data_IF_240436247108
#
_entry.id   IF_240436247108
#
_cell.length_a   1.000
_cell.length_b   1.000
_cell.length_c   1.000
_cell.angle_alpha   90.00
_cell.angle_beta   90.00
_cell.angle_gamma   90.00
#
_symmetry.space_group_name_H-M   'P 1'
#
loop_
_entity.id
_entity.type
_entity.pdbx_description
1 polymer ?
#
# COMPACT_ATOMS: atom_id res chain seq x y z
N UNK A 1 29.71 -34.89 -28.23
CA UNK A 1 30.12 -33.75 -29.02
C UNK A 1 28.88 -33.29 -29.60
N UNK A 2 27.96 -34.09 -30.07
CA UNK A 2 27.29 -33.71 -30.82
C UNK A 2 25.39 -33.32 -30.56
N UNK A 3 25.48 -33.96 -29.23
CA UNK A 3 24.36 -33.84 -28.67
C UNK A 3 24.94 -32.54 -27.83
N UNK A 4 25.78 -32.00 -27.20
CA UNK A 4 25.88 -30.85 -26.24
C UNK A 4 26.09 -29.88 -27.48
N UNK A 5 26.10 -29.82 -28.56
CA UNK A 5 26.08 -28.78 -29.73
C UNK A 5 24.62 -28.26 -29.80
N UNK A 6 23.95 -29.35 -29.77
CA UNK A 6 22.21 -29.17 -30.44
C UNK A 6 21.62 -28.69 -29.05
N UNK A 7 22.18 -29.32 -27.72
CA UNK A 7 21.20 -28.50 -26.71
C UNK A 7 21.31 -27.06 -26.31
N UNK A 8 22.75 -26.61 -26.63
CA UNK A 8 23.60 -25.17 -26.76
C UNK A 8 22.37 -24.18 -27.72
N UNK A 9 22.31 -24.97 -29.15
CA UNK A 9 21.71 -24.12 -30.13
C UNK A 9 20.50 -23.80 -29.57
N UNK A 10 19.83 -24.96 -29.20
CA UNK A 10 18.11 -25.16 -28.91
C UNK A 10 18.28 -24.09 -27.58
N UNK A 11 19.01 -23.54 -26.75
CA UNK A 11 19.35 -22.58 -25.89
C UNK A 11 19.07 -21.02 -25.85
N UNK A 12 19.58 -21.23 -27.54
CA UNK A 12 20.06 -19.95 -27.88
C UNK A 12 18.39 -19.35 -28.61
N UNK A 13 17.62 -20.40 -28.98
CA UNK A 13 16.47 -20.02 -29.54
C UNK A 13 15.31 -19.50 -28.58
N UNK A 14 15.19 -20.44 -27.48
CA UNK A 14 14.44 -20.24 -26.29
C UNK A 14 14.51 -18.80 -25.83
N UNK A 15 15.69 -18.13 -25.78
CA UNK A 15 16.27 -16.96 -24.73
C UNK A 15 15.99 -15.88 -26.21
N UNK A 16 16.40 -16.14 -27.63
CA UNK A 16 15.45 -14.93 -28.54
C UNK A 16 13.61 -15.09 -28.09
N UNK A 17 13.49 -16.46 -27.86
CA UNK A 17 11.79 -16.46 -27.08
C UNK A 17 11.27 -15.47 -26.13
N UNK A 18 12.36 -15.34 -25.09
CA UNK A 18 12.31 -15.19 -23.84
C UNK A 18 12.68 -13.17 -24.13
N UNK A 19 13.56 -13.40 -24.77
CA UNK A 19 13.64 -11.58 -25.29
C UNK A 19 12.75 -10.53 -25.95
N UNK A 20 12.16 -11.78 -26.88
CA UNK A 20 10.29 -11.07 -27.69
C UNK A 20 9.62 -11.11 -26.81
N UNK A 21 9.29 -11.83 -25.99
CA UNK A 21 8.46 -11.87 -24.86
C UNK A 21 8.51 -10.39 -23.66
N UNK A 22 9.52 -10.06 -23.84
CA UNK A 22 10.19 -9.06 -22.69
C UNK A 22 9.92 -7.45 -23.70
N UNK A 23 10.06 -7.76 -24.61
CA UNK A 23 9.97 -6.57 -25.80
C UNK A 23 8.69 -6.02 -25.57
N UNK A 24 7.62 -7.39 -25.51
CA UNK A 24 5.77 -7.46 -25.60
C UNK A 24 5.88 -6.26 -24.39
N UNK A 25 6.21 -7.23 -23.19
CA UNK A 25 5.83 -6.73 -22.26
C UNK A 25 6.02 -5.25 -21.76
N UNK A 26 7.87 -4.84 -21.87
CA UNK A 26 7.64 -3.20 -22.23
C UNK A 26 6.83 -2.54 -22.99
N UNK A 27 6.18 -2.79 -24.10
CA UNK A 27 5.32 -1.89 -24.65
C UNK A 27 3.83 -2.14 -24.10
N UNK A 28 2.97 -3.01 -23.49
CA UNK A 28 2.08 -3.23 -22.57
C UNK A 28 2.48 -2.48 -22.03
N UNK A 29 3.52 -2.61 -21.22
CA UNK A 29 3.55 -1.83 -19.50
C UNK A 29 3.76 -0.12 -19.82
N UNK A 30 3.81 0.19 -20.78
CA UNK A 30 4.26 1.63 -21.21
C UNK A 30 2.95 1.39 -21.66
N UNK A 31 2.15 1.16 -22.41
CA UNK A 31 0.37 1.31 -22.80
C UNK A 31 -0.45 1.49 -21.47
N UNK A 32 -0.50 0.88 -20.58
CA UNK A 32 -1.29 0.65 -19.27
C UNK A 32 -0.75 1.29 -17.72
N UNK A 33 0.60 1.99 -18.23
CA UNK A 33 1.09 3.05 -16.93
C UNK A 33 1.49 1.86 -15.81
N UNK A 34 1.52 0.77 -16.15
CA UNK A 34 2.34 -0.03 -15.35
C UNK A 34 3.63 -0.20 -15.36
N UNK A 35 4.36 -0.36 -14.04
CA UNK A 35 5.90 -0.88 -13.79
C UNK A 35 6.11 -1.93 -14.60
N UNK A 36 6.96 -1.59 -15.78
CA UNK A 36 7.87 -3.49 -16.33
C UNK A 36 8.90 -3.79 -15.66
N UNK A 37 9.37 -2.98 -14.78
CA UNK A 37 10.34 -3.35 -13.61
C UNK A 37 10.27 -4.04 -12.65
N UNK A 38 11.89 -4.66 -12.11
CA UNK A 38 11.32 -5.56 -10.90
C UNK A 38 11.37 -5.03 -9.88
N UNK A 39 11.10 -5.22 -8.51
CA UNK A 39 11.12 -4.61 -7.45
C UNK A 39 12.51 -4.84 -6.61
N UNK A 40 13.10 -3.65 -6.66
CA UNK A 40 14.08 -3.36 -5.96
C UNK A 40 14.33 -3.57 -4.30
N UNK A 41 14.26 -4.78 -3.68
CA UNK A 41 14.42 -5.25 -2.40
C UNK A 41 14.81 -4.32 -1.37
N UNK A 42 16.15 -3.41 -2.08
CA UNK A 42 16.75 -2.35 -0.90
C UNK A 42 15.74 -1.26 -0.38
N UNK A 43 14.68 -0.72 -2.03
CA UNK A 43 13.68 0.10 -1.55
C UNK A 43 12.76 -0.38 -0.82
N UNK A 44 12.16 -1.68 -1.06
CA UNK A 44 11.19 -1.78 -1.07
C UNK A 44 11.47 -2.49 1.37
N UNK A 45 12.17 -2.75 1.20
CA UNK A 45 12.85 -3.21 2.68
C UNK A 45 12.76 -1.77 3.45
N UNK A 46 13.82 -0.72 2.98
CA UNK A 46 13.66 0.72 3.63
C UNK A 46 12.43 1.29 3.89
N UNK A 47 11.26 1.27 2.63
CA UNK A 47 10.06 1.55 2.78
C UNK A 47 9.18 0.84 3.93
N UNK A 48 9.75 -0.52 4.04
CA UNK A 48 8.42 -1.25 4.72
C UNK A 48 9.02 -1.18 6.11
N UNK A 49 10.22 -1.29 6.70
CA UNK A 49 10.97 -0.84 7.94
C UNK A 49 11.29 -2.13 8.48
N UNK A 50 12.19 -2.81 6.96
CA UNK A 50 12.32 -4.36 7.78
C UNK A 50 13.99 -4.43 8.72
N UNK A 51 13.54 -4.80 10.10
CA UNK A 51 14.40 -5.19 10.63
C UNK A 51 14.87 -6.01 11.46
N UNK A 52 14.70 -7.11 11.46
CA UNK A 52 14.46 -8.30 11.59
C UNK A 52 14.78 -9.53 10.29
N UNK A 53 16.27 -10.35 10.40
CA UNK A 53 15.94 -11.41 9.69
C UNK A 53 15.97 -13.00 10.22
N UNK A 54 15.34 -13.92 9.50
CA UNK A 54 15.10 -15.20 10.04
C UNK A 54 15.64 -16.13 9.07
N UNK A 55 16.61 -17.08 9.36
CA UNK A 55 16.98 -17.85 8.48
C UNK A 55 15.64 -19.14 8.70
N UNK A 56 15.05 -20.11 7.06
CA UNK A 56 14.20 -20.69 7.22
C UNK A 56 14.42 -22.06 6.42
N UNK A 57 15.57 -21.83 5.51
CA UNK A 57 16.56 -22.80 5.13
C UNK A 57 15.84 -23.10 3.81
N UNK A 58 15.57 -24.67 3.38
CA UNK A 58 15.70 -25.26 2.17
C UNK A 58 14.34 -25.04 2.36
N UNK A 59 13.60 -24.52 1.03
CA UNK A 59 11.67 -24.79 0.80
C UNK A 59 11.60 -24.77 -0.71
N UNK A 60 10.40 -25.26 -1.02
CA UNK A 60 10.20 -24.79 -2.40
C UNK A 60 9.09 -24.04 -2.49
N UNK A 61 8.95 -22.93 -3.28
CA UNK A 61 8.37 -21.44 -3.37
C UNK A 61 7.24 -21.61 -4.67
N UNK A 62 6.65 -21.01 -4.77
CA UNK A 62 6.00 -20.64 -5.93
C UNK A 62 6.71 -19.91 -6.88
N UNK A 63 6.56 -19.87 -8.01
CA UNK A 63 7.34 -19.17 -9.16
C UNK A 63 7.02 -17.51 -9.28
N UNK A 64 5.39 -17.51 -8.99
CA UNK A 64 4.55 -16.15 -9.31
C UNK A 64 5.01 -15.46 -8.14
N UNK A 65 5.55 -16.23 -7.31
CA UNK A 65 5.65 -15.16 -5.37
C UNK A 65 6.67 -14.57 -5.56
N UNK A 66 7.89 -14.73 -6.76
CA UNK A 66 9.06 -14.05 -7.07
C UNK A 66 8.86 -12.60 -7.25
N UNK A 67 8.76 -11.81 -6.96
CA UNK A 67 8.56 -10.25 -7.72
C UNK A 67 9.58 -8.94 -7.52
N UNK A 68 10.71 -9.57 -7.24
CA UNK A 68 11.48 -8.64 -7.29
C UNK A 68 13.17 -9.01 -6.96
N UNK A 69 14.77 -8.31 -7.31
CA UNK A 69 15.67 -8.57 -6.61
C UNK A 69 16.61 -8.18 -5.91
N UNK A 70 17.18 -8.41 -4.84
CA UNK A 70 18.47 -7.54 -4.97
C UNK A 70 19.19 -6.77 -5.26
N UNK A 71 19.73 -7.56 -6.66
CA UNK A 71 20.48 -6.96 -7.84
C UNK A 71 19.88 -7.37 -9.07
N UNK A 72 20.42 -6.10 -9.95
CA UNK A 72 19.92 -6.71 -11.54
C UNK A 72 18.68 -6.89 -11.52
N UNK A 73 17.58 -5.94 -10.83
CA UNK A 73 16.37 -5.58 -11.08
C UNK A 73 16.11 -4.54 -12.51
N UNK A 74 16.98 -3.79 -12.78
CA UNK A 74 17.27 -3.52 -14.63
C UNK A 74 17.68 -4.22 -15.23
N UNK A 75 18.60 -5.44 -15.27
CA UNK A 75 18.54 -6.76 -15.97
C UNK A 75 16.98 -7.51 -16.51
N UNK A 76 15.67 -7.38 -16.07
CA UNK A 76 14.82 -8.15 -16.35
C UNK A 76 13.01 -7.32 -15.89
N UNK A 77 12.59 -7.85 -16.95
CA UNK A 77 11.35 -7.31 -16.73
C UNK A 77 10.59 -7.77 -15.29
N UNK A 78 9.54 -7.06 -14.83
CA UNK A 78 9.04 -7.83 -13.86
C UNK A 78 8.42 -9.65 -13.60
N UNK A 79 8.54 -10.16 -14.90
CA UNK A 79 8.43 -11.40 -15.34
C UNK A 79 9.66 -12.03 -15.16
N UNK A 80 10.68 -11.40 -14.64
CA UNK A 80 12.37 -12.44 -15.15
C UNK A 80 12.14 -12.47 -16.34
N UNK A 81 11.98 -11.77 -17.19
CA UNK A 81 12.72 -11.73 -18.78
C UNK A 81 13.35 -11.07 -18.88
N UNK A 82 14.65 -11.99 -19.77
CA UNK A 82 16.12 -10.80 -19.46
C UNK A 82 15.43 -9.46 -20.53
N UNK A 83 16.12 -8.41 -20.63
CA UNK A 83 16.36 -7.35 -20.97
C UNK A 83 17.58 -7.16 -22.36
N UNK A 84 18.35 -7.29 -21.92
CA UNK A 84 20.07 -7.50 -22.44
C UNK A 84 20.19 -8.28 -23.72
N UNK A 85 20.69 -8.43 -24.68
CA UNK A 85 21.08 -9.63 -25.64
C UNK A 85 22.60 -9.93 -25.34
N UNK A 86 23.29 -9.50 -24.31
CA UNK A 86 24.68 -9.87 -24.07
C UNK A 86 24.37 -11.03 -22.80
N UNK A 87 23.10 -11.10 -22.36
CA UNK A 87 23.09 -12.55 -21.40
C UNK A 87 22.96 -13.09 -22.42
N UNK A 88 22.69 -13.64 -23.40
CA UNK A 88 22.25 -14.82 -24.12
C UNK A 88 23.12 -16.30 -23.28
N UNK A 89 24.52 -15.75 -23.65
CA UNK A 89 25.33 -16.86 -23.82
C UNK A 89 25.28 -17.30 -22.79
N UNK A 90 24.90 -16.69 -21.29
CA UNK A 90 24.87 -17.08 -19.34
C UNK A 90 23.34 -17.84 -19.39
N UNK A 91 22.48 -17.14 -19.96
CA UNK A 91 21.21 -17.86 -20.05
C UNK A 91 21.50 -19.15 -20.53
N UNK A 92 22.19 -19.15 -21.65
CA UNK A 92 22.08 -20.65 -22.50
C UNK A 92 22.84 -21.56 -21.82
N UNK A 93 24.24 -21.40 -21.07
CA UNK A 93 24.64 -22.17 -19.84
C UNK A 93 24.07 -22.67 -18.79
N UNK A 94 22.59 -21.71 -18.10
CA UNK A 94 22.38 -21.82 -17.00
C UNK A 94 21.07 -22.74 -17.39
N UNK A 95 20.87 -22.34 -18.54
CA UNK A 95 19.61 -23.52 -19.60
C UNK A 95 20.25 -24.82 -19.44
N UNK A 96 21.23 -25.33 -20.46
CA UNK A 96 21.74 -26.16 -20.68
C UNK A 96 22.18 -27.36 -19.32
N UNK A 97 22.68 -26.42 -18.07
CA UNK A 97 23.07 -26.80 -17.21
C UNK A 97 21.85 -27.56 -15.96
N UNK A 98 20.62 -26.60 -16.33
CA UNK A 98 19.51 -27.54 -15.34
C UNK A 98 18.96 -28.60 -16.40
N UNK A 99 19.51 -28.86 -17.40
CA UNK A 99 18.58 -29.97 -18.48
C UNK A 99 19.76 -31.27 -18.02
N UNK A 100 21.06 -31.12 -17.37
CA UNK A 100 22.03 -31.96 -17.63
C UNK A 100 21.82 -32.35 -15.99
N UNK A 101 22.20 -31.40 -15.28
CA UNK A 101 21.80 -31.51 -13.62
C UNK A 101 21.31 -31.67 -12.62
N UNK A 102 19.85 -30.99 -13.14
CA UNK A 102 18.80 -30.36 -12.59
C UNK A 102 19.07 -29.19 -12.25
N UNK A 103 17.99 -27.98 -11.56
CA UNK A 103 18.31 -26.74 -10.72
C UNK A 103 18.55 -26.70 -9.47
N UNK A 104 19.66 -26.53 -9.45
CA UNK A 104 19.95 -26.41 -8.03
C UNK A 104 19.46 -25.25 -7.55
N UNK A 105 19.45 -25.00 -6.35
CA UNK A 105 18.46 -23.78 -4.91
C UNK A 105 18.71 -22.42 -5.35
N UNK A 106 18.09 -21.91 -5.37
CA UNK A 106 18.15 -20.11 -5.51
C UNK A 106 18.43 -19.92 -3.95
N UNK A 107 18.52 -18.32 -3.72
CA UNK A 107 18.94 -17.45 -2.99
C UNK A 107 17.66 -16.48 -2.73
N UNK A 108 17.00 -16.57 -1.72
CA UNK A 108 16.10 -15.41 -1.66
C UNK A 108 16.01 -15.10 -0.58
N UNK A 109 15.36 -13.42 -0.43
CA UNK A 109 14.88 -12.37 1.08
C UNK A 109 13.24 -13.07 0.67
N UNK A 110 12.59 -12.89 1.79
CA UNK A 110 11.25 -12.99 1.84
C UNK A 110 10.77 -12.12 2.87
N UNK A 111 9.79 -11.26 2.27
CA UNK A 111 8.62 -10.06 3.03
C UNK A 111 7.02 -10.01 2.95
N UNK A 112 6.78 -10.78 3.83
CA UNK A 112 5.34 -11.21 4.41
C UNK A 112 5.36 -12.81 3.10
N UNK A 113 5.00 -12.40 1.96
CA UNK A 113 4.52 -14.11 0.97
C UNK A 113 5.36 -13.77 -0.17
N UNK A 114 6.23 -12.44 -0.21
CA UNK A 114 6.75 -12.01 -1.52
C UNK A 114 8.24 -12.32 -1.46
N UNK A 115 8.81 -12.96 -2.42
CA UNK A 115 10.21 -12.75 -2.74
C UNK A 115 10.97 -12.23 -3.39
N UNK A 116 12.17 -12.02 -3.45
CA UNK A 116 14.12 -11.21 -3.75
C UNK A 116 14.57 -12.00 -4.42
N UNK A 117 15.35 -12.24 -5.33
CA UNK A 117 16.42 -12.47 -5.71
C UNK A 117 17.53 -12.60 -5.05
N UNK A 118 18.40 -13.12 -4.03
CA UNK A 118 19.65 -12.82 -3.69
C UNK A 118 20.36 -12.87 -4.59
N UNK A 119 20.56 -14.33 -5.25
CA UNK A 119 20.69 -15.18 -6.33
C UNK A 119 20.12 -15.80 -7.03
N UNK A 120 20.58 -16.47 -8.12
CA UNK A 120 20.17 -16.85 -9.19
C UNK A 120 18.80 -16.65 -10.53
N UNK A 121 18.78 -15.34 -10.85
CA UNK A 121 18.09 -14.38 -11.93
C UNK A 121 18.05 -15.30 -12.71
N UNK A 122 19.19 -15.63 -13.88
CA UNK A 122 19.18 -16.55 -14.53
C UNK A 122 18.06 -17.55 -14.43
N UNK A 123 18.71 -18.32 -13.37
CA UNK A 123 17.80 -19.74 -12.69
C UNK A 123 16.15 -19.23 -12.90
N UNK A 124 15.71 -18.32 -12.47
CA UNK A 124 14.38 -17.85 -11.79
C UNK A 124 13.77 -17.68 -13.57
N UNK A 125 14.57 -16.83 -14.50
CA UNK A 125 14.17 -16.46 -15.65
C UNK A 125 13.47 -17.74 -16.38
N UNK A 126 14.91 -19.26 -16.72
CA UNK A 126 15.07 -20.10 -17.16
C UNK A 126 13.58 -20.91 -17.03
N UNK A 127 13.65 -20.93 -15.85
CA UNK A 127 12.70 -21.28 -14.69
C UNK A 127 11.03 -21.36 -15.12
N UNK A 128 11.15 -20.07 -15.23
CA UNK A 128 9.87 -19.43 -15.74
C UNK A 128 9.85 -19.91 -17.34
N UNK A 129 10.59 -19.49 -17.87
CA UNK A 129 10.54 -19.83 -19.49
C UNK A 129 10.02 -21.30 -19.85
N UNK A 130 10.57 -22.32 -19.10
CA UNK A 130 10.10 -23.29 -18.89
C UNK A 130 9.14 -24.36 -18.59
N UNK A 131 8.21 -22.93 -18.14
CA UNK A 131 7.06 -23.59 -17.47
C UNK A 131 6.64 -23.79 -16.37
N UNK A 132 7.90 -23.89 -15.44
CA UNK A 132 8.06 -24.55 -13.99
C UNK A 132 6.54 -23.78 -13.45
N UNK A 133 6.47 -23.94 -12.20
CA UNK A 133 5.35 -23.64 -11.29
C UNK A 133 6.01 -23.19 -9.94
N UNK A 134 6.92 -24.19 -9.78
CA UNK A 134 7.69 -23.93 -8.14
C UNK A 134 9.28 -23.92 -8.53
N UNK A 135 10.00 -23.54 -8.00
CA UNK A 135 11.38 -23.57 -7.60
C UNK A 135 12.07 -23.88 -6.16
N UNK A 136 12.94 -24.67 -6.21
CA UNK A 136 13.29 -24.40 -4.32
C UNK A 136 14.73 -23.54 -4.09
N UNK A 137 14.01 -22.93 -2.98
CA UNK A 137 15.26 -21.47 -2.47
C UNK A 137 15.97 -21.92 -0.82
N UNK A 138 17.07 -21.45 -0.93
CA UNK A 138 17.23 -21.10 0.31
C UNK A 138 16.16 -19.72 1.20
N UNK A 139 16.12 -19.88 2.08
CA UNK A 139 14.33 -18.43 2.07
C UNK A 139 15.74 -18.11 3.50
N UNK A 140 15.60 -15.85 3.45
CA UNK A 140 15.74 -15.64 4.99
C UNK A 140 14.66 -14.45 4.86
N UNK A 141 13.83 -14.68 5.71
CA UNK A 141 12.86 -14.10 5.86
C UNK A 141 13.24 -12.43 6.31
N UNK A 142 12.66 -11.23 6.06
CA UNK A 142 12.86 -10.24 6.87
C UNK A 142 11.52 -9.56 7.70
N UNK A 143 11.25 -9.62 8.49
CA UNK A 143 10.17 -9.43 9.43
C UNK A 143 10.37 -7.91 9.14
N UNK A 144 8.43 -7.45 8.92
CA UNK A 144 8.40 -6.06 8.86
C UNK A 144 6.79 -5.59 9.67
N UNK A 145 6.86 -4.56 9.74
CA UNK A 145 5.57 -4.52 10.83
C UNK A 145 4.33 -4.30 9.79
N UNK A 146 4.53 -4.39 8.61
CA UNK A 146 3.27 -4.42 7.39
C UNK A 146 3.61 -5.02 6.13
N UNK A 147 3.02 -6.62 6.48
CA UNK A 147 3.15 -7.46 5.21
C UNK A 147 3.17 -6.85 3.93
N UNK A 148 4.02 -7.69 2.81
CA UNK A 148 4.01 -7.27 1.58
C UNK A 148 3.36 -8.50 1.17
N UNK A 149 2.68 -8.22 -0.02
CA UNK A 149 1.66 -9.57 -1.23
C UNK A 149 2.67 -9.28 -2.64
N UNK A 150 2.91 -10.63 -2.78
CA UNK A 150 3.07 -10.43 -4.15
C UNK A 150 2.52 -10.65 -5.26
N UNK A 151 0.71 -9.42 -5.09
CA UNK A 151 0.06 -9.27 -5.59
C UNK A 151 0.05 -8.07 -5.74
N UNK A 152 1.00 -7.20 -5.04
CA UNK A 152 0.93 -5.55 -4.81
C UNK A 152 1.76 -5.41 -5.77
N UNK A 153 0.89 -3.69 -6.17
CA UNK A 153 1.43 -3.25 -6.96
C UNK A 153 2.12 -1.90 -6.11
N UNK A 154 2.71 -0.85 -7.26
CA UNK A 154 3.44 0.11 -6.84
C UNK A 154 2.84 1.22 -5.99
N UNK A 155 1.48 1.33 -6.50
CA UNK A 155 0.36 1.83 -5.59
C UNK A 155 0.20 1.63 -4.18
N UNK A 156 0.36 0.45 -3.99
CA UNK A 156 0.17 -0.54 -2.70
C UNK A 156 1.62 -0.14 -1.84
N UNK A 157 2.44 -0.27 -2.22
CA UNK A 157 3.82 -0.25 -1.91
C UNK A 157 3.78 1.00 -0.77
N UNK A 158 3.57 2.51 -1.78
CA UNK A 158 3.19 3.79 -1.09
C UNK A 158 2.37 3.84 0.27
N UNK A 159 0.95 3.19 -0.11
CA UNK A 159 0.31 2.91 1.43
C UNK A 159 0.86 2.13 2.00
N UNK A 160 1.41 0.88 1.99
CA UNK A 160 2.35 0.02 2.96
C UNK A 160 3.34 0.95 3.62
N UNK A 161 4.31 1.64 3.00
CA UNK A 161 4.91 2.33 3.08
C UNK A 161 5.07 3.52 3.88
N UNK A 162 3.75 4.43 3.91
CA UNK A 162 2.85 5.02 4.99
C UNK A 162 2.65 4.30 5.97
N UNK A 163 1.68 3.18 5.74
CA UNK A 163 1.44 2.58 7.73
C UNK A 163 2.74 2.23 8.21
N UNK A 164 3.29 1.51 7.17
CA UNK A 164 4.54 1.18 8.43
C UNK A 164 5.50 2.57 9.01
N UNK A 165 5.86 3.21 8.86
CA UNK A 165 5.81 4.96 9.01
C UNK A 165 5.04 4.75 10.66
N UNK A 166 3.95 5.02 10.35
CA UNK A 166 2.65 5.64 11.16
C UNK A 166 3.09 4.16 11.85
N UNK A 167 2.73 2.76 11.96
CA UNK A 167 3.21 1.97 13.33
C UNK A 167 4.37 2.04 13.72
N UNK A 168 5.79 2.32 13.00
CA UNK A 168 7.09 2.71 13.70
C UNK A 168 6.80 3.87 14.50
N UNK A 169 6.44 4.89 14.07
CA UNK A 169 5.94 6.08 15.03
C UNK A 169 4.84 5.84 16.48
N UNK A 170 3.83 5.49 16.14
CA UNK A 170 3.13 4.87 16.75
C UNK A 170 2.63 3.32 18.08
N UNK A 171 3.44 2.76 17.29
CA UNK A 171 3.73 1.64 17.92
C UNK A 171 1.75 0.62 18.24
N UNK A 172 1.08 1.37 17.43
CA UNK A 172 -0.22 0.60 17.89
C UNK A 172 -0.61 -0.89 17.26
N UNK A 173 0.41 -1.42 16.45
CA UNK A 173 0.28 -2.91 16.48
C UNK A 173 1.06 -3.55 17.81
N UNK A 174 1.30 -2.78 18.80
CA UNK A 174 1.79 -3.15 19.50
C UNK A 174 1.23 -3.08 21.34
N UNK A 175 1.00 -1.87 21.14
CA UNK A 175 -0.07 -1.29 21.86
C UNK A 175 -1.86 -1.94 21.55
N UNK A 176 -2.35 -2.38 20.44
CA UNK A 176 -3.58 -2.64 20.15
C UNK A 176 -3.31 -3.70 18.90
N UNK A 177 -2.98 -5.10 19.34
CA UNK A 177 -2.91 -5.92 18.13
C UNK A 177 -4.03 -6.27 17.29
N UNK A 178 -5.39 -6.29 17.63
CA UNK A 178 -6.30 -6.57 16.86
C UNK A 178 -6.74 -5.22 16.05
N UNK A 179 -6.14 -3.93 16.24
CA UNK A 179 -6.40 -3.03 15.06
C UNK A 179 -6.28 -3.10 13.93
N UNK A 180 -7.16 -2.80 12.75
CA UNK A 180 -6.76 -2.66 11.58
C UNK A 180 -7.27 -1.59 11.27
N UNK A 181 -5.99 -0.69 10.95
CA UNK A 181 -5.88 1.05 10.45
C UNK A 181 -5.67 1.04 9.13
N UNK A 182 -5.95 -0.15 8.35
CA UNK A 182 -4.98 -0.29 6.73
C UNK A 182 -6.38 1.03 5.97
N UNK A 183 -5.73 1.42 4.90
CA UNK A 183 -6.36 2.22 4.00
C UNK A 183 -5.93 2.05 2.85
N UNK A 184 -7.18 2.78 1.76
CA UNK A 184 -7.00 2.28 0.37
C UNK A 184 -6.95 3.55 -0.52
N UNK A 185 -6.37 5.04 0.29
CA UNK A 185 -6.29 6.46 -0.29
C UNK A 185 -4.79 6.67 0.77
N UNK A 186 -3.93 7.29 -0.14
CA UNK A 186 -2.97 7.75 0.12
C UNK A 186 -2.48 8.81 1.11
N UNK A 187 -1.94 8.90 1.89
CA UNK A 187 -1.84 10.54 2.64
C UNK A 187 -2.85 10.38 3.78
N UNK A 188 -3.99 9.21 4.44
CA UNK A 188 -4.16 9.36 5.28
C UNK A 188 -3.82 9.05 6.83
N UNK A 189 -2.69 8.14 6.55
CA UNK A 189 -2.13 8.04 8.06
C UNK A 189 -1.28 9.79 8.76
N UNK A 190 -1.44 10.59 7.81
CA UNK A 190 -1.08 11.95 8.07
C UNK A 190 -2.11 12.92 9.01
N UNK A 191 -3.42 12.58 8.73
CA UNK A 191 -4.27 12.87 9.53
C UNK A 191 -4.54 11.81 10.54
N UNK A 192 -4.56 10.91 10.79
CA UNK A 192 -4.20 10.02 11.64
C UNK A 192 -2.74 9.98 13.15
N UNK A 193 -1.98 10.64 12.48
CA UNK A 193 -0.82 11.51 13.09
C UNK A 193 -1.57 12.49 13.64
N UNK A 194 -1.53 13.55 12.97
CA UNK A 194 -2.36 14.60 13.68
C UNK A 194 -2.87 14.38 14.90
N UNK A 195 -4.12 13.68 14.78
CA UNK A 195 -5.48 13.68 15.66
C UNK A 195 -4.22 13.45 16.80
N UNK A 196 -3.60 11.57 16.87
CA UNK A 196 -2.43 11.55 17.54
C UNK A 196 -1.92 12.62 18.65
N UNK A 197 -1.13 13.25 17.54
CA UNK A 197 -0.12 14.89 17.87
C UNK A 197 -0.77 15.59 18.52
N UNK A 198 -2.06 15.63 18.82
CA UNK A 198 -3.14 16.56 19.38
C UNK A 198 -4.23 15.90 20.60
N UNK A 199 -3.87 14.91 20.48
CA UNK A 199 -3.74 14.12 21.95
C UNK A 199 -3.05 13.83 22.96
N UNK A 200 -2.02 13.73 22.33
CA UNK A 200 -0.70 13.26 23.23
C UNK A 200 -0.30 15.14 23.71
N UNK A 201 -0.32 16.49 23.02
CA UNK A 201 -0.67 17.81 23.28
C UNK A 201 -1.23 18.29 24.12
N UNK A 202 -2.44 17.67 24.61
CA UNK A 202 -3.54 18.02 25.49
C UNK A 202 -3.30 16.96 26.43
N UNK A 203 -2.54 15.59 26.36
CA UNK A 203 -2.59 14.40 27.42
C UNK A 203 -1.38 15.48 28.46
N UNK A 204 -0.10 15.79 27.49
CA UNK A 204 1.02 16.55 28.33
C UNK A 204 0.74 17.70 28.93
N UNK A 205 -0.03 18.27 28.71
CA UNK A 205 -0.70 19.76 29.56
C UNK A 205 -1.51 19.59 30.55
N UNK A 206 -2.49 17.83 30.52
CA UNK A 206 -2.80 18.42 31.58
C UNK A 206 -2.40 17.33 32.64
N UNK A 207 -1.43 16.73 32.71
CA UNK A 207 -0.43 15.74 33.35
C UNK A 207 1.08 16.54 33.69
N UNK A 208 1.36 17.80 33.05
CA UNK A 208 2.49 18.66 33.17
C UNK A 208 3.69 17.50 32.77
N UNK A 209 3.62 16.20 32.11
CA UNK A 209 4.89 15.73 32.06
C UNK A 209 5.06 15.40 30.22
N UNK A 210 5.63 14.68 29.42
CA UNK A 210 6.02 14.61 28.09
C UNK A 210 5.49 13.30 28.08
N UNK A 211 4.32 12.91 27.02
CA UNK A 211 3.87 11.65 26.94
C UNK A 211 4.30 10.82 25.54
N UNK A 212 4.46 9.55 25.91
CA UNK A 212 5.21 8.93 24.97
C UNK A 212 4.01 9.08 23.73
N UNK A 213 4.63 8.27 22.10
CA UNK A 213 3.80 9.02 21.49
C UNK A 213 2.71 7.42 21.06
N UNK A 214 3.32 6.03 21.53
CA UNK A 214 2.50 5.06 21.54
C UNK A 214 1.31 5.34 23.00
N UNK A 215 1.59 5.78 24.22
CA UNK A 215 0.58 5.90 25.06
C UNK A 215 -0.74 6.51 24.56
N UNK A 216 -0.77 8.19 24.09
CA UNK A 216 -1.01 8.86 23.29
C UNK A 216 -1.85 8.40 22.30
N UNK A 217 -1.03 7.53 21.25
CA UNK A 217 -1.72 6.66 20.42
C UNK A 217 -3.12 5.64 20.30
N UNK A 218 -2.20 4.76 22.10
CA UNK A 218 -3.61 3.66 22.35
C UNK A 218 -4.81 4.57 22.82
N UNK A 219 -4.50 5.82 23.27
CA UNK A 219 -5.71 6.40 24.32
C UNK A 219 -6.34 7.04 23.08
N UNK A 220 -6.13 7.96 22.15
CA UNK A 220 -6.60 7.97 20.63
C UNK A 220 -8.03 6.95 19.82
N UNK A 221 -6.64 5.74 19.59
CA UNK A 221 -8.04 4.50 19.44
C UNK A 221 -8.41 4.36 20.02
N UNK A 222 -8.66 4.02 21.14
CA UNK A 222 -10.03 3.95 22.16
C UNK A 222 -11.09 4.73 22.00
N UNK A 223 -10.62 6.21 22.58
CA UNK A 223 -11.43 7.18 22.83
C UNK A 223 -12.13 8.12 21.38
N UNK A 224 -10.90 8.12 20.68
CA UNK A 224 -11.80 8.92 19.04
C UNK A 224 -11.58 7.55 17.73
N UNK A 225 -11.05 6.86 17.68
CA UNK A 225 -11.37 6.06 16.84
C UNK A 225 -12.74 4.96 16.75
N UNK A 226 -12.05 3.84 17.59
CA UNK A 226 -12.65 3.26 17.86
C UNK A 226 -14.38 3.30 17.88
N UNK A 227 -14.70 4.46 18.92
CA UNK A 227 -16.63 5.20 18.92
C UNK A 227 -16.82 5.46 17.69
N UNK A 228 -15.97 5.98 16.60
CA UNK A 228 -16.74 6.86 15.95
C UNK A 228 -16.70 5.27 14.51
N UNK A 229 -15.34 4.66 14.75
CA UNK A 229 -15.34 3.12 13.37
C UNK A 229 -17.08 2.32 14.26
N UNK A 230 -17.19 1.97 15.34
CA UNK A 230 -18.45 1.47 15.54
C UNK A 230 -19.98 1.69 15.14
N UNK A 231 -20.02 3.01 15.40
CA UNK A 231 -21.10 4.46 14.81
C UNK A 231 -20.63 3.74 12.67
N UNK A 232 -19.62 4.06 12.23
CA UNK A 232 -19.91 3.77 11.12
C UNK A 232 -20.51 2.11 10.58
N UNK A 233 -19.64 0.94 11.09
CA UNK A 233 -20.29 0.01 11.05
C UNK A 233 -21.62 -0.19 11.71
N UNK A 234 -22.25 -0.13 12.78
CA UNK A 234 -23.98 0.52 13.07
C UNK A 234 -24.40 0.64 11.83
N UNK A 235 -24.25 1.98 11.05
CA UNK A 235 -25.15 2.41 10.18
C UNK A 235 -24.91 1.80 8.84
N UNK A 236 -24.10 0.36 8.86
CA UNK A 236 -23.94 -0.59 7.44
C UNK A 236 -22.61 0.56 6.75
N UNK A 237 -22.29 1.51 6.78
CA UNK A 237 -21.70 2.09 5.46
C UNK A 237 -20.57 1.61 5.13
N UNK A 238 -20.11 0.27 5.53
CA UNK A 238 -19.19 0.08 4.72
C UNK A 238 -19.95 -1.19 3.96
N UNK A 239 -21.20 -1.54 3.84
CA UNK A 239 -22.07 -2.14 2.51
C UNK A 239 -22.14 -1.05 1.83
N UNK A 240 -22.49 0.26 1.82
CA UNK A 240 -22.34 0.84 0.50
C UNK A 240 -20.99 1.67 0.20
N UNK A 241 -20.13 1.13 0.89
CA UNK A 241 -18.61 1.26 -0.06
C UNK A 241 -18.21 -0.09 0.40
N UNK A 242 -18.16 -0.94 -0.98
CA UNK A 242 -17.30 -1.88 -0.24
C UNK A 242 -16.20 -2.06 -0.94
N UNK A 243 -15.60 -1.11 -1.36
CA UNK A 243 -13.86 -0.86 -1.45
C UNK A 243 -12.85 0.07 -0.60
N UNK A 244 -13.54 0.59 0.12
CA UNK A 244 -13.06 1.10 1.65
C UNK A 244 -12.86 0.80 2.73
N UNK A 245 -12.10 1.07 3.42
CA UNK A 245 -11.83 -0.02 4.54
C UNK A 245 -12.42 1.15 5.82
N UNK A 246 -12.72 0.61 7.33
CA UNK A 246 -13.32 1.54 8.16
C UNK A 246 -12.53 2.69 8.55
N UNK A 247 -11.27 2.57 8.48
CA UNK A 247 -10.14 3.64 8.50
C UNK A 247 -10.69 4.76 6.99
N UNK A 248 -10.46 4.27 6.08
CA UNK A 248 -11.12 5.30 5.13
C UNK A 248 -12.10 6.09 5.31
N UNK A 249 -13.46 5.40 5.83
CA UNK A 249 -14.54 5.93 5.77
C UNK A 249 -14.38 7.31 7.44
N UNK A 250 -13.68 6.46 7.96
CA UNK A 250 -13.55 7.30 9.80
C UNK A 250 -12.54 8.43 8.91
N UNK A 251 -11.75 8.65 8.15
CA UNK A 251 -10.90 9.59 7.50
C UNK A 251 -11.56 10.63 6.88
N UNK A 252 -12.67 10.31 6.15
CA UNK A 252 -13.71 10.99 5.51
C UNK A 252 -14.88 11.92 6.18
N UNK A 253 -14.89 10.98 6.82
CA UNK A 253 -16.05 11.66 8.06
C UNK A 253 -15.48 13.00 8.27
N UNK A 254 -14.53 12.36 9.40
CA UNK A 254 -13.37 13.47 9.61
C UNK A 254 -13.26 14.69 8.92
N UNK A 255 -12.68 14.48 7.73
CA UNK A 255 -12.25 15.71 7.34
C UNK A 255 -13.95 15.75 6.44
N UNK A 256 -14.72 15.79 6.35
CA UNK A 256 -16.13 16.64 6.22
C UNK A 256 -16.85 16.91 6.87
N UNK A 257 -16.17 16.61 8.46
CA UNK A 257 -17.02 17.55 9.99
C UNK A 257 -16.21 18.84 9.70
N UNK A 258 -15.02 18.58 9.48
CA UNK A 258 -13.95 19.78 8.95
C UNK A 258 -14.32 20.82 8.12
N UNK A 259 -14.67 20.51 7.06
CA UNK A 259 -15.08 21.50 6.30
C UNK A 259 -16.63 21.92 6.50
N UNK A 260 -17.56 21.11 6.83
CA UNK A 260 -18.85 21.62 7.31
C UNK A 260 -18.61 22.31 8.65
N UNK A 261 -17.65 22.36 9.73
CA UNK A 261 -17.42 23.35 10.84
C UNK A 261 -16.66 24.55 10.52
N UNK A 262 -15.98 24.43 9.07
CA UNK A 262 -14.98 25.91 8.79
C UNK A 262 -16.10 26.39 7.54
N UNK A 263 -17.21 26.24 7.13
CA UNK A 263 -18.21 26.64 5.89
C UNK A 263 -19.42 27.23 7.19
N UNK A 264 -19.87 26.17 7.94
CA UNK A 264 -21.19 26.69 8.94
C UNK A 264 -21.04 27.15 10.09
N UNK A 265 -19.96 27.24 10.55
CA UNK A 265 -19.79 27.32 12.27
C UNK A 265 -20.28 26.49 13.12
N UNK A 266 -20.86 25.18 12.66
CA UNK A 266 -21.23 24.39 13.48
C UNK A 266 -20.47 23.33 13.81
N UNK A 267 -20.56 22.65 15.30
CA UNK A 267 -19.93 21.09 16.02
C UNK A 267 -21.25 20.31 15.42
N UNK A 268 -21.13 19.78 13.90
CA UNK A 268 -22.09 18.40 14.01
C UNK A 268 -22.06 17.43 15.05
N UNK A 269 -22.19 16.95 15.53
CA UNK A 269 -22.17 15.58 16.32
C UNK A 269 -22.28 14.47 15.31
N UNK A 270 -21.76 13.55 15.60
CA UNK A 270 -21.60 12.26 14.78
C UNK A 270 -22.43 11.13 14.25
N UNK A 271 -23.58 11.33 15.37
CA UNK A 271 -24.51 10.49 14.50
C UNK A 271 -25.70 11.15 13.68
N UNK A 272 -25.27 12.98 13.86
CA UNK A 272 -26.19 13.94 12.31
C UNK A 272 -25.27 13.38 11.45
N UNK A 273 -24.17 13.20 11.38
CA UNK A 273 -23.30 12.98 10.13
C UNK A 273 -23.80 11.88 9.50
N UNK A 274 -23.81 10.92 10.23
CA UNK A 274 -24.12 9.19 9.71
C UNK A 274 -25.68 9.22 9.04
N UNK A 275 -26.72 9.96 9.87
CA UNK A 275 -28.07 9.45 9.35
C UNK A 275 -28.36 10.10 8.31
N UNK A 276 -27.78 11.57 7.74
CA UNK A 276 -27.89 12.06 6.52
C UNK A 276 -27.58 11.14 5.10
N UNK A 277 -26.56 9.70 5.43
CA UNK A 277 -25.88 9.62 4.81
C UNK A 277 -26.49 8.16 3.77
N UNK A 278 -27.78 7.90 4.30
CA UNK A 278 -28.78 6.56 3.14
C UNK A 278 -29.32 7.62 2.73
N UNK A 279 -29.27 6.87 0.89
CA UNK A 279 -30.00 6.92 -0.01
C UNK A 279 -31.12 6.67 -0.23
N UNK A 280 -32.17 5.95 0.70
CA UNK A 280 -33.14 5.64 1.22
C UNK A 280 -34.22 6.52 1.53
N UNK A 281 -33.71 7.63 2.42
CA UNK A 281 -34.77 8.54 2.48
C UNK A 281 -35.26 9.63 1.22
N UNK A 282 -34.92 9.53 0.25
CA UNK A 282 -35.83 9.98 -0.73
C UNK A 282 -36.69 9.71 -1.46
N UNK A 283 -37.24 9.07 -0.97
CA UNK A 283 -38.26 7.95 -1.89
C UNK A 283 -39.86 8.10 -1.25
N UNK A 284 -39.75 8.44 -0.38
CA UNK A 284 -41.04 8.56 0.08
C UNK A 284 -42.02 9.61 0.20
N UNK A 285 -42.03 10.82 -0.16
CA UNK A 285 -42.38 12.23 -0.14
C UNK A 285 -42.59 12.91 -1.56
N UNK A 286 -43.18 11.66 -2.65
CA UNK A 286 -43.94 12.44 -3.65
C UNK A 286 -45.22 11.75 -3.98
N UNK A 287 -46.49 12.27 -3.12
CA UNK A 287 -47.50 12.10 -3.37
C UNK A 287 -48.27 12.63 -2.51
N UNK A 288 -48.22 14.49 -3.05
CA UNK A 288 -49.60 15.50 -2.48
C UNK A 288 -49.42 16.71 -3.13
N UNK A 289 -50.21 17.21 -3.70
CA UNK A 289 -50.23 18.39 -4.52
C UNK A 289 -50.03 19.41 -3.60
N UNK A 290 -49.34 20.37 -3.84
CA UNK A 290 -50.64 21.96 -3.22
C UNK A 290 -49.46 23.19 -2.31
N UNK A 291 -49.22 24.21 -3.41
CA UNK A 291 -49.04 25.07 -2.63
C UNK A 291 -47.25 25.83 -2.09
N UNK A 292 -46.91 27.04 -3.18
CA UNK A 292 -45.47 27.28 -2.76
C UNK A 292 -46.06 28.36 -1.51
N UNK A 293 -44.97 29.17 -0.65
CA UNK A 293 -43.63 29.22 -1.48
C UNK A 293 -42.33 29.52 -0.48
N UNK A 294 -41.13 29.45 -1.18
CA UNK A 294 -40.11 29.67 -1.07
C UNK A 294 -38.87 29.10 0.26
N UNK A 295 -38.27 28.28 0.07
CA UNK A 295 -36.86 28.48 0.90
C UNK A 295 -35.96 27.58 -0.07
N UNK A 296 -34.81 28.13 -0.77
CA UNK A 296 -33.93 27.59 -1.67
C UNK A 296 -32.77 27.29 -1.12
N UNK A 297 -32.75 25.49 -0.34
CA UNK A 297 -31.85 25.19 -0.03
C UNK A 297 -31.31 24.54 -0.93
N UNK A 298 -30.71 24.78 -1.98
CA UNK A 298 -29.74 24.21 -2.89
C UNK A 298 -28.53 23.27 -2.05
N UNK A 299 -29.15 21.88 -1.68
CA UNK A 299 -28.65 20.74 -1.55
C UNK A 299 -26.90 21.13 -2.20
N UNK A 300 -25.75 21.09 -2.42
CA UNK A 300 -24.74 20.73 -2.96
C UNK A 300 -24.38 19.24 -3.47
N UNK A 301 -23.93 19.20 -4.43
CA UNK A 301 -23.83 17.77 -4.95
C UNK A 301 -22.91 17.37 -3.82
N UNK A 302 -22.69 16.13 -3.54
CA UNK A 302 -21.55 15.30 -2.56
C UNK A 302 -20.24 15.56 -3.05
N UNK A 303 -19.45 15.87 -3.03
CA UNK A 303 -17.83 15.73 -3.48
C UNK A 303 -17.34 14.49 -3.87
N UNK A 304 -17.04 13.52 -5.39
CA UNK A 304 -17.08 12.41 -5.01
C UNK A 304 -15.61 12.22 -3.96
N UNK A 305 -15.34 10.96 -3.98
CA UNK A 305 -14.55 9.97 -2.99
C UNK A 305 -13.26 9.82 -3.27
N UNK A 306 -12.92 10.25 -5.41
CA UNK A 306 -11.61 10.65 -5.37
C UNK A 306 -11.05 11.69 -5.81
N UNK A 307 -12.02 12.17 -5.40
CA UNK A 307 -11.07 13.69 -5.28
C UNK A 307 -9.50 14.10 -4.22
N UNK A 308 -8.51 13.66 -5.12
CA UNK A 308 -7.29 13.69 -4.40
C UNK A 308 -6.76 15.09 -4.00
N UNK A 309 -6.61 15.60 -3.15
CA UNK A 309 -6.72 16.49 -2.14
C UNK A 309 -5.71 17.83 -3.08
N UNK A 310 -6.04 19.09 -3.45
CA UNK A 310 -5.64 20.02 -3.70
C UNK A 310 -4.51 20.30 -2.92
N UNK A 311 -2.85 19.97 -3.85
CA UNK A 311 -1.68 20.50 -2.94
C UNK A 311 -1.74 22.18 -2.21
N UNK A 312 -1.90 21.77 -0.86
CA UNK A 312 -1.47 22.63 -0.04
C UNK A 312 -2.75 23.35 1.06
N UNK A 313 -4.04 22.95 0.80
CA UNK A 313 -5.44 22.52 1.84
C UNK A 313 -4.87 22.43 3.21
N UNK A 314 -3.74 22.05 3.14
CA UNK A 314 -3.11 21.88 4.74
C UNK A 314 -2.19 22.90 5.37
N UNK A 315 -1.99 23.43 4.38
CA UNK A 315 -1.24 24.96 4.97
C UNK A 315 -2.11 25.89 5.93
N UNK A 316 -3.65 26.08 5.17
CA UNK A 316 -4.17 27.22 5.46
C UNK A 316 -4.82 26.36 6.82
N UNK A 317 -4.62 24.93 7.24
CA UNK A 317 -5.29 24.38 8.31
C UNK A 317 -3.39 24.68 9.55
N UNK A 318 -2.94 24.66 9.23
CA UNK A 318 -2.24 24.97 9.87
C UNK A 318 -1.69 26.79 10.34
N UNK A 319 -2.23 27.20 9.79
CA UNK A 319 -2.58 28.95 9.85
C UNK A 319 -3.49 29.17 10.46
N UNK A 320 -5.04 28.32 9.89
CA UNK A 320 -5.89 28.59 10.97
C UNK A 320 -6.04 28.30 12.23
N UNK A 321 -5.39 27.61 12.55
CA UNK A 321 -5.28 26.82 14.02
C UNK A 321 -4.68 27.43 15.10
N UNK A 322 -3.84 28.53 14.24
CA UNK A 322 -2.06 29.35 15.24
C UNK A 322 -1.98 30.46 14.65
N UNK A 323 -2.80 31.74 15.22
CA UNK A 323 -2.39 33.18 14.78
C UNK A 323 -1.43 33.31 15.08
N UNK A 324 -0.39 33.92 14.65
CA UNK A 324 1.50 34.00 15.25
C UNK A 324 0.97 34.93 16.07
N UNK A 325 1.55 34.39 17.22
CA UNK A 325 1.85 35.24 18.43
C UNK A 325 2.98 36.53 17.78
N UNK A 326 2.62 37.54 17.68
CA UNK A 326 3.40 38.56 17.01
C UNK A 326 4.77 39.05 18.03
N UNK A 327 5.89 38.02 17.92
CA UNK A 327 6.81 38.34 18.74
C UNK A 327 7.86 39.27 17.54
N UNK A 328 7.50 40.60 17.83
CA UNK A 328 8.30 42.28 17.74
C UNK A 328 7.20 42.63 16.99
N UNK A 329 7.18 43.52 18.51
CA UNK A 329 6.21 45.09 17.95
C UNK A 329 7.59 45.88 17.44
N UNK A 330 7.50 47.31 17.13
CA UNK A 330 8.02 47.65 16.20
C UNK A 330 9.64 48.68 16.55
#
# INVERSE_FOLDING_TARGET
>A
MHLEISDYTASIEDFRTARRRAALEAVVARLTGKSADLLSFDEVRGLLKGEHTLPRGLQEIPLNAIIGSVGRYHDFTRSFLPLDDQDAERWARVRTSIDQRGMAPIELYQIGDAYFVLDGNHRVSVARARGFETIQAHITEIQTRVSLLHTDQPDDLIRKAEYATFLETTRLDEYRPRADLSVTVPGSYRLLLYQIAEERRQMSQTQGIDIPWEVAAARWYDKTYTPLVQVIRENGLPHDFPNRTETDLYVWINRRREELVTKLGWQVPVEVAAANLSPTSRKRDRTAQGSSPQTSSNGEPLTPLDSTPDPGSWRAWAYATHPREHLFRD
#
